data_IF_834777336384
#
_entry.id   IF_834777336384
#
_cell.length_a   1.000
_cell.length_b   1.000
_cell.length_c   1.000
_cell.angle_alpha   90.00
_cell.angle_beta   90.00
_cell.angle_gamma   90.00
#
_symmetry.space_group_name_H-M   'P 1'
#
loop_
_entity.id
_entity.type
_entity.pdbx_description
1 polymer ?
#
# COMPACT_ATOMS: atom_id res chain seq x y z
N UNK A 1 -2.23 2.77 23.50
CA UNK A 1 -2.87 1.72 22.39
C UNK A 1 -2.02 1.34 22.03
N UNK A 2 -1.75 0.00 21.82
CA UNK A 2 -1.01 -0.84 21.06
C UNK A 2 -1.52 -0.65 19.39
N UNK A 3 -0.42 -0.32 19.14
CA UNK A 3 0.06 -0.52 17.27
C UNK A 3 -0.45 -1.90 17.05
N UNK A 4 -0.35 -3.34 17.86
CA UNK A 4 -0.09 -4.44 17.31
C UNK A 4 -1.75 -4.98 16.98
N UNK A 5 -2.83 -4.35 17.07
CA UNK A 5 -4.20 -5.54 16.50
C UNK A 5 -4.03 -5.91 15.23
N UNK A 6 -2.77 -5.89 13.95
CA UNK A 6 -3.06 -6.61 13.02
C UNK A 6 -2.01 -8.14 13.44
N UNK A 7 -2.75 -8.95 12.75
CA UNK A 7 -2.11 -10.56 12.54
C UNK A 7 -1.01 -10.30 11.90
N UNK A 8 0.33 -11.50 12.42
CA UNK A 8 1.42 -11.53 11.36
C UNK A 8 1.63 -11.53 10.01
N UNK A 9 2.44 -11.12 9.47
CA UNK A 9 2.21 -11.35 7.81
C UNK A 9 2.37 -12.66 7.71
N UNK A 10 1.41 -13.22 6.79
CA UNK A 10 1.54 -14.37 6.23
C UNK A 10 2.67 -14.91 4.95
N UNK A 11 3.20 -16.00 4.83
CA UNK A 11 3.98 -16.46 3.57
C UNK A 11 3.39 -15.27 2.23
N UNK A 12 2.25 -14.91 2.02
CA UNK A 12 1.98 -14.33 0.92
C UNK A 12 1.83 -13.31 0.57
N UNK A 13 2.17 -12.07 2.25
CA UNK A 13 2.32 -11.18 2.30
C UNK A 13 3.74 -10.46 2.00
N UNK A 14 3.75 -9.91 0.85
CA UNK A 14 4.99 -8.93 0.73
C UNK A 14 5.31 -7.20 1.08
N UNK A 15 4.28 -7.15 1.46
CA UNK A 15 4.39 -6.13 2.51
C UNK A 15 3.20 -5.27 3.37
N UNK A 16 2.64 -4.43 3.86
CA UNK A 16 1.85 -3.66 4.52
C UNK A 16 1.75 -2.23 4.61
N UNK A 17 0.87 -1.50 4.25
CA UNK A 17 0.59 -0.03 4.53
C UNK A 17 -0.31 -0.20 5.92
N UNK A 18 -0.05 1.08 6.66
CA UNK A 18 -0.87 1.46 7.73
C UNK A 18 -1.37 2.99 8.16
N UNK A 19 -2.02 3.53 7.74
CA UNK A 19 -2.46 4.60 8.19
C UNK A 19 -2.86 5.16 9.49
N UNK A 20 -2.44 6.21 9.68
CA UNK A 20 -2.46 7.38 11.05
C UNK A 20 -3.77 7.83 10.91
N UNK A 21 -4.79 8.52 11.76
CA UNK A 21 -5.67 9.63 11.76
C UNK A 21 -4.83 11.10 13.43
N UNK A 22 -4.10 10.18 13.34
CA UNK A 22 -3.21 10.82 14.73
C UNK A 22 -1.60 10.06 14.85
N UNK A 23 -0.65 11.10 14.91
CA UNK A 23 0.91 10.14 15.14
C UNK A 23 1.83 11.32 15.67
N UNK A 24 2.23 11.25 17.24
CA UNK A 24 3.41 12.21 17.82
C UNK A 24 4.00 10.45 18.71
N UNK A 25 5.03 11.39 19.49
CA UNK A 25 6.03 10.88 20.02
C UNK A 25 5.21 9.68 21.13
N UNK A 26 4.08 10.27 21.74
CA UNK A 26 3.10 9.24 22.81
C UNK A 26 1.95 9.04 22.52
N UNK A 27 1.52 8.79 21.28
CA UNK A 27 0.35 9.07 20.68
C UNK A 27 0.07 8.39 19.31
N UNK A 28 -0.62 7.06 18.97
CA UNK A 28 -0.81 6.78 17.18
C UNK A 28 -2.31 6.22 17.35
N UNK A 29 -3.60 6.71 16.54
CA UNK A 29 -4.56 6.37 16.14
C UNK A 29 -4.65 5.83 14.59
N UNK A 30 -5.13 4.79 14.46
CA UNK A 30 -4.80 3.91 13.24
C UNK A 30 -6.27 4.83 12.94
N UNK A 31 -5.77 4.81 11.29
CA UNK A 31 -7.23 4.83 10.37
C UNK A 31 -7.38 3.80 9.69
N UNK A 32 -8.69 3.97 8.76
CA UNK A 32 -9.08 3.06 7.46
C UNK A 32 -8.91 2.82 6.61
N UNK A 33 -8.40 1.67 5.31
CA UNK A 33 -8.35 2.21 4.00
C UNK A 33 -9.69 1.48 3.50
N UNK A 34 -11.11 2.16 4.12
CA UNK A 34 -12.38 2.22 3.61
C UNK A 34 -12.56 2.90 2.58
N UNK A 35 -13.31 2.33 1.44
CA UNK A 35 -13.86 3.60 0.65
C UNK A 35 -14.48 4.48 0.64
N UNK A 36 -15.39 4.38 1.73
CA UNK A 36 -16.24 4.95 2.56
C UNK A 36 -15.45 5.67 3.57
N UNK A 37 -14.43 5.95 3.72
CA UNK A 37 -14.14 6.50 5.19
C UNK A 37 -13.90 8.20 4.46
N UNK A 38 -14.34 8.81 5.30
CA UNK A 38 -13.91 10.52 5.43
C UNK A 38 -12.77 10.74 6.48
N UNK A 39 -12.18 9.83 6.74
CA UNK A 39 -11.06 10.09 7.95
C UNK A 39 -10.01 10.69 7.17
N UNK A 40 -8.88 11.91 7.34
CA UNK A 40 -7.89 12.37 6.62
C UNK A 40 -6.92 11.67 7.78
N UNK A 41 -6.22 11.48 6.70
CA UNK A 41 -4.61 10.83 7.67
C UNK A 41 -3.78 11.97 7.87
N UNK A 42 -2.84 11.72 8.82
CA UNK A 42 -1.83 12.34 8.87
C UNK A 42 -0.53 12.11 8.66
N UNK A 43 -0.61 10.46 8.53
CA UNK A 43 0.84 9.77 8.39
C UNK A 43 0.25 8.30 7.91
N UNK A 44 1.04 7.79 6.99
CA UNK A 44 1.36 6.12 6.51
C UNK A 44 2.40 5.43 6.55
N UNK A 45 2.59 4.43 7.28
CA UNK A 45 3.97 3.91 7.46
C UNK A 45 3.82 2.51 6.11
N UNK A 46 4.31 2.59 5.71
CA UNK A 46 4.89 1.35 4.36
C UNK A 46 5.66 0.46 5.30
N UNK A 47 5.56 -0.82 5.16
CA UNK A 47 6.79 -2.24 5.68
C UNK A 47 6.97 -2.84 4.08
N UNK A 48 8.05 -3.76 4.33
CA UNK A 48 7.94 -4.32 3.40
C UNK A 48 8.81 -5.44 3.78
N UNK A 49 8.02 -7.21 3.95
CA UNK A 49 8.29 -7.84 4.46
C UNK A 49 9.57 -8.89 3.78
N UNK A 50 10.38 -8.89 4.72
CA UNK A 50 11.43 -10.46 3.99
C UNK A 50 10.74 -11.65 3.76
N UNK A 51 10.66 -12.08 2.32
CA UNK A 51 10.10 -13.12 1.94
C UNK A 51 11.14 -13.04 0.60
N UNK A 52 10.78 -14.56 0.23
CA UNK A 52 11.82 -15.35 -0.43
C UNK A 52 11.54 -15.07 -1.65
N UNK A 53 10.39 -14.42 -2.47
CA UNK A 53 9.70 -14.35 -3.52
C UNK A 53 10.46 -12.68 -4.17
N UNK A 54 10.70 -12.10 -2.76
CA UNK A 54 11.40 -10.72 -3.13
C UNK A 54 12.98 -11.15 -3.23
N UNK A 55 13.69 -11.80 -4.34
CA UNK A 55 14.81 -12.23 -4.04
C UNK A 55 15.53 -10.85 -5.45
N UNK A 56 15.30 -10.07 -5.93
CA UNK A 56 16.00 -9.11 -6.51
C UNK A 56 15.47 -7.83 -6.65
N UNK A 57 16.32 -6.37 -6.59
CA UNK A 57 16.35 -5.44 -6.27
C UNK A 57 14.71 -4.54 -6.84
N UNK A 58 14.13 -5.50 -8.34
CA UNK A 58 13.10 -4.91 -9.10
C UNK A 58 11.78 -5.45 -8.49
N UNK A 59 11.54 -6.68 -8.23
CA UNK A 59 10.73 -7.24 -7.35
C UNK A 59 10.36 -6.05 -5.70
N UNK A 60 11.64 -5.91 -4.96
CA UNK A 60 11.59 -5.19 -3.82
C UNK A 60 10.92 -3.91 -4.00
N UNK A 61 11.47 -3.12 -5.28
CA UNK A 61 11.25 -1.79 -5.46
C UNK A 61 9.60 -2.27 -5.92
N UNK A 62 8.84 -2.63 -6.86
CA UNK A 62 7.87 -2.88 -7.04
C UNK A 62 6.98 -2.85 -5.74
N UNK A 63 7.13 -3.92 -4.90
CA UNK A 63 6.28 -4.42 -3.53
C UNK A 63 6.14 -2.85 -3.11
N UNK A 64 7.39 -1.98 -3.09
CA UNK A 64 7.59 -1.04 -2.44
C UNK A 64 6.76 0.34 -2.63
N UNK A 65 6.88 0.16 -4.25
CA UNK A 65 5.79 1.36 -5.09
C UNK A 65 4.30 0.70 -4.48
N UNK A 66 4.02 -0.64 -4.90
CA UNK A 66 2.78 -1.00 -4.16
C UNK A 66 2.27 -0.52 -2.52
N UNK A 67 2.99 -0.41 -2.20
CA UNK A 67 2.65 -0.07 -0.56
C UNK A 67 2.40 1.59 0.12
N UNK A 68 3.52 2.17 -1.02
CA UNK A 68 3.42 3.32 -1.62
C UNK A 68 1.80 3.95 -1.90
N UNK A 69 2.20 3.19 -3.48
CA UNK A 69 0.31 3.06 -3.87
C UNK A 69 -1.10 3.49 -2.53
N UNK A 70 -0.91 2.27 -1.96
CA UNK A 70 -1.83 2.63 -0.21
C UNK A 70 -1.44 3.81 0.47
N UNK A 71 -0.74 3.92 0.52
CA UNK A 71 -0.29 5.55 1.10
C UNK A 71 -0.63 6.46 0.68
N UNK A 72 -0.50 6.78 -0.84
CA UNK A 72 -1.50 7.49 -1.44
C UNK A 72 -2.74 7.24 -1.85
N UNK A 73 -3.60 6.94 -0.72
CA UNK A 73 -5.04 5.97 -1.03
C UNK A 73 -5.73 5.44 -2.03
N UNK A 74 -4.63 4.77 -2.93
CA UNK A 74 -4.88 4.05 -3.84
C UNK A 74 -5.43 2.40 -3.21
N UNK A 75 -6.44 1.87 -3.57
CA UNK A 75 -6.68 0.31 -3.85
C UNK A 75 -6.58 -0.61 -4.42
N UNK A 76 -6.47 -1.61 -4.29
CA UNK A 76 -5.95 -2.82 -5.14
C UNK A 76 -6.77 -3.08 -6.20
N UNK A 77 -6.76 -3.65 -7.31
CA UNK A 77 -6.73 -3.90 -8.78
C UNK A 77 -7.54 -4.97 -8.66
N UNK A 78 -8.98 -5.57 -8.74
CA UNK A 78 -9.35 -6.81 -8.76
C UNK A 78 -9.21 -7.57 -10.26
N UNK A 79 -9.06 -6.71 -11.20
CA UNK A 79 -9.16 -7.43 -12.14
C UNK A 79 -7.87 -8.72 -12.87
N UNK A 80 -8.08 -9.77 -13.08
CA UNK A 80 -6.90 -10.53 -13.43
C UNK A 80 -6.03 -10.12 -15.06
N UNK A 81 -6.10 -8.87 -15.56
CA UNK A 81 -5.65 -8.48 -16.24
C UNK A 81 -4.00 -7.90 -15.89
N UNK A 82 -3.11 -8.99 -15.30
CA UNK A 82 -2.07 -9.10 -14.79
C UNK A 82 -1.05 -7.83 -15.35
N UNK A 83 -1.03 -7.16 -16.32
CA UNK A 83 -0.47 -6.27 -16.85
C UNK A 83 -0.61 -4.75 -16.70
N UNK A 84 -2.03 -4.49 -16.23
CA UNK A 84 -2.36 -3.13 -16.10
C UNK A 84 -2.07 -2.19 -14.70
N UNK A 85 -1.31 -2.60 -13.72
CA UNK A 85 -1.29 -1.76 -12.07
C UNK A 85 -0.26 -2.68 -11.51
N UNK A 86 0.60 -1.29 -11.17
CA UNK A 86 1.44 -1.97 -9.84
C UNK A 86 0.45 -2.34 -8.73
N UNK A 87 -1.03 -1.42 -8.51
CA UNK A 87 -1.97 -2.14 -7.15
C UNK A 87 -2.54 -3.35 -7.37
N UNK A 88 -2.32 -4.24 -8.15
CA UNK A 88 -2.40 -5.58 -8.55
C UNK A 88 -1.75 -6.48 -7.07
N UNK A 89 -2.57 -7.43 -6.05
CA UNK A 89 -2.03 -8.20 -5.70
C UNK A 89 -0.91 -9.17 -5.98
N UNK A 90 0.02 -9.45 -5.26
CA UNK A 90 0.82 -10.46 -5.55
C UNK A 90 2.27 -9.91 -6.28
N UNK A 91 3.42 -10.89 -7.01
CA UNK A 91 4.48 -10.05 -7.77
C UNK A 91 4.36 -9.44 -9.05
N UNK A 92 5.12 -8.57 -9.06
CA UNK A 92 4.81 -7.51 -9.92
C UNK A 92 6.34 -6.32 -10.62
N UNK A 93 6.15 -6.53 -11.41
CA UNK A 93 7.26 -5.41 -12.18
C UNK A 93 7.17 -3.94 -11.69
N UNK A 94 8.27 -2.88 -11.39
CA UNK A 94 8.13 -1.86 -11.69
C UNK A 94 8.26 -0.84 -12.15
N UNK A 95 6.60 -0.60 -12.77
CA UNK A 95 6.18 0.20 -13.84
C UNK A 95 4.84 0.89 -13.69
N UNK A 96 4.54 1.95 -13.38
CA UNK A 96 3.75 2.60 -13.26
C UNK A 96 2.87 2.87 -14.28
N UNK A 97 1.00 1.82 -14.05
CA UNK A 97 0.74 1.68 -15.86
C UNK A 97 -0.39 2.67 -15.96
N UNK A 98 -0.94 2.87 -16.99
CA UNK A 98 -1.92 4.11 -17.34
C UNK A 98 -3.14 3.82 -16.29
N UNK A 99 -3.91 2.90 -15.42
CA UNK A 99 -4.60 2.83 -14.49
C UNK A 99 -4.27 3.99 -13.29
N UNK A 100 -2.78 3.27 -13.00
CA UNK A 100 -2.25 3.61 -12.08
C UNK A 100 -2.23 5.09 -11.66
N UNK A 101 -1.82 5.75 -12.96
CA UNK A 101 -1.57 7.36 -13.03
C UNK A 101 -3.39 7.89 -13.21
N UNK A 102 -4.04 7.17 -13.81
CA UNK A 102 -5.37 7.86 -13.83
C UNK A 102 -6.40 7.49 -12.39
N UNK A 103 -5.75 6.59 -11.38
CA UNK A 103 -6.48 6.89 -10.12
C UNK A 103 -5.16 8.05 -8.98
N UNK A 104 -4.51 8.29 -9.13
CA UNK A 104 -3.54 8.88 -8.70
C UNK A 104 -4.03 9.86 -8.96
N UNK A 105 -4.44 10.60 -10.12
CA UNK A 105 -4.89 11.73 -10.85
C UNK A 105 -5.85 11.98 -10.53
N UNK A 106 -6.67 11.05 -10.29
CA UNK A 106 -8.09 11.40 -9.95
C UNK A 106 -8.49 11.67 -8.32
N UNK A 107 -7.27 10.90 -7.44
CA UNK A 107 -6.93 11.28 -6.42
C UNK A 107 -6.52 12.91 -5.43
N UNK A 108 -5.83 12.69 -6.50
CA UNK A 108 -4.70 13.69 -6.04
C UNK A 108 -4.74 15.36 -7.22
N UNK A 109 -4.98 14.69 -7.94
CA UNK A 109 -4.88 16.30 -9.16
C UNK A 109 -4.40 15.88 -10.32
N UNK A 110 -2.93 16.74 -10.69
CA UNK A 110 -2.44 16.64 -11.98
C UNK A 110 -1.24 16.05 -11.69
#
# INVERSE_FOLDING_TARGET
MSCNKYNPPTSLEYGRTYPYVAYGQNSASAGSFSKNSTEQWVKAICYQYKNTDLNNTEKKAATAAHEVGHALSLDHKDSQDLQFSIMRTGEKSLKLYAYDKKMLKKKWGK
#
